data_IF_415156965489
#
_entry.id   IF_415156965489
#
_cell.length_a   1.000
_cell.length_b   1.000
_cell.length_c   1.000
_cell.angle_alpha   90.00
_cell.angle_beta   90.00
_cell.angle_gamma   90.00
#
_symmetry.space_group_name_H-M   'P 1'
#
loop_
_entity.id
_entity.type
_entity.pdbx_description
1 polymer ?
#
# COMPACT_ATOMS: atom_id res chain seq x y z
N UNK A 1 -18.12 11.93 26.54
CA UNK A 1 -17.69 10.59 25.82
C UNK A 1 -17.68 11.34 24.22
N UNK A 2 -16.56 11.38 23.78
CA UNK A 2 -16.76 11.51 22.01
C UNK A 2 -16.90 10.23 21.52
N UNK A 3 -17.97 9.92 20.52
CA UNK A 3 -17.89 8.53 19.63
C UNK A 3 -16.54 8.26 18.68
N UNK A 4 -15.76 7.34 19.67
CA UNK A 4 -14.53 6.89 18.66
C UNK A 4 -15.21 6.44 17.17
N UNK A 5 -14.80 6.86 16.28
CA UNK A 5 -15.23 5.88 14.99
C UNK A 5 -14.86 4.24 14.84
N UNK A 6 -16.34 3.85 14.64
CA UNK A 6 -16.30 2.20 14.56
C UNK A 6 -15.19 2.21 13.43
N UNK A 7 -14.23 1.49 13.97
CA UNK A 7 -13.62 0.67 12.36
C UNK A 7 -14.16 -0.34 12.09
N UNK A 8 -14.68 -0.41 11.15
CA UNK A 8 -15.73 -1.17 10.40
C UNK A 8 -14.35 -2.68 10.06
N UNK A 9 -15.56 -3.42 11.13
CA UNK A 9 -15.05 -5.40 10.76
C UNK A 9 -14.29 -5.65 10.04
N UNK A 10 -13.42 -6.32 9.88
CA UNK A 10 -12.34 -7.24 8.89
C UNK A 10 -13.29 -7.99 7.70
N UNK A 11 -13.87 -7.65 6.95
CA UNK A 11 -14.86 -8.60 6.18
C UNK A 11 -13.56 -9.29 5.28
N UNK A 12 -13.34 -10.70 5.76
CA UNK A 12 -12.76 -11.90 5.68
C UNK A 12 -11.99 -12.08 4.51
N UNK A 13 -10.75 -11.01 4.10
CA UNK A 13 -9.71 -11.25 3.42
C UNK A 13 -8.68 -10.40 4.07
N UNK A 14 -7.25 -11.44 3.39
CA UNK A 14 -6.46 -11.15 3.86
C UNK A 14 -5.84 -9.81 3.94
N UNK A 15 -5.58 -9.43 5.49
CA UNK A 15 -5.18 -8.39 5.80
C UNK A 15 -3.98 -7.51 5.77
N UNK A 16 -4.08 -6.75 4.60
CA UNK A 16 -2.29 -6.11 3.75
C UNK A 16 -1.83 -5.25 4.72
N UNK A 17 -1.92 -5.35 6.42
CA UNK A 17 -0.55 -4.77 7.19
C UNK A 17 0.07 -5.85 7.06
N UNK A 18 -0.62 -6.94 7.58
CA UNK A 18 0.52 -8.54 7.57
C UNK A 18 1.12 -9.00 6.52
N UNK A 19 0.37 -8.73 5.16
CA UNK A 19 0.83 -8.57 3.64
C UNK A 19 2.01 -7.89 3.42
N UNK A 20 2.04 -6.41 3.92
CA UNK A 20 2.83 -5.17 3.65
C UNK A 20 4.52 -5.64 3.64
N UNK A 21 5.11 -6.30 4.57
CA UNK A 21 6.48 -7.38 4.87
C UNK A 21 6.32 -7.82 3.07
N UNK A 22 5.64 -8.75 2.81
CA UNK A 22 5.85 -9.66 1.84
C UNK A 22 5.50 -8.51 0.56
N UNK A 23 4.35 -7.68 0.58
CA UNK A 23 4.02 -7.08 -0.72
C UNK A 23 5.68 -5.98 -0.83
N UNK A 24 6.37 -5.68 0.15
CA UNK A 24 7.71 -4.63 0.13
C UNK A 24 8.90 -5.93 -0.46
N UNK A 25 8.48 -7.03 -0.11
CA UNK A 25 9.57 -7.90 -0.86
C UNK A 25 9.37 -8.03 -2.27
N UNK A 26 8.39 -8.27 -2.68
CA UNK A 26 7.94 -8.48 -4.28
C UNK A 26 8.66 -7.08 -4.65
N UNK A 27 7.83 -6.06 -3.92
CA UNK A 27 8.61 -4.77 -5.04
C UNK A 27 9.59 -4.32 -4.87
N UNK A 28 10.33 -5.50 -3.73
CA UNK A 28 12.13 -4.78 -3.95
C UNK A 28 12.78 -6.08 -4.42
N UNK A 29 12.47 -7.25 -5.23
CA UNK A 29 12.88 -7.63 -6.20
C UNK A 29 12.44 -7.15 -7.91
N UNK A 30 11.17 -6.27 -8.10
CA UNK A 30 10.88 -5.68 -9.40
C UNK A 30 11.66 -4.46 -9.31
N UNK A 31 11.72 -2.89 -8.40
CA UNK A 31 12.05 -1.89 -8.25
C UNK A 31 12.93 -1.71 -6.83
N UNK A 32 13.94 -1.54 -6.76
CA UNK A 32 14.79 -1.11 -5.00
C UNK A 32 14.02 -0.09 -4.77
N UNK A 33 13.89 1.36 -5.65
CA UNK A 33 13.77 2.67 -5.71
C UNK A 33 12.60 2.54 -5.29
N UNK A 34 11.42 1.94 -5.44
CA UNK A 34 9.96 2.27 -5.05
C UNK A 34 9.95 1.32 -4.34
N UNK A 35 10.56 0.05 -3.32
CA UNK A 35 10.78 -0.44 -2.20
C UNK A 35 11.34 0.74 -1.13
N UNK A 36 12.38 1.39 -1.71
CA UNK A 36 13.13 2.59 -0.69
C UNK A 36 11.93 3.49 -0.19
N UNK A 37 11.16 3.96 -1.20
CA UNK A 37 10.34 4.69 -0.96
C UNK A 37 8.96 4.12 -0.25
N UNK A 38 8.65 3.61 -0.31
CA UNK A 38 7.33 2.69 0.79
C UNK A 38 7.59 2.48 1.69
N UNK A 39 9.03 1.76 1.61
CA UNK A 39 9.66 1.42 2.99
C UNK A 39 9.94 2.19 4.08
N UNK A 40 9.84 3.27 3.99
CA UNK A 40 10.99 4.57 4.51
C UNK A 40 9.50 5.96 4.29
N UNK A 41 8.68 6.04 3.57
CA UNK A 41 8.37 6.66 3.63
C UNK A 41 6.18 6.64 3.41
N UNK A 42 6.16 5.48 3.33
CA UNK A 42 4.62 4.79 3.09
C UNK A 42 4.26 4.18 4.11
N UNK A 43 2.85 3.78 4.61
CA UNK A 43 2.22 3.30 5.53
C UNK A 43 1.04 2.68 5.20
N UNK A 44 0.92 1.63 5.35
CA UNK A 44 -0.89 0.87 4.69
C UNK A 44 -1.46 1.32 6.07
N UNK A 45 -2.22 2.61 5.75
CA UNK A 45 -3.08 2.96 6.90
C UNK A 45 -4.88 2.75 6.66
N UNK A 46 -4.97 1.49 5.82
CA UNK A 46 -6.32 0.91 5.40
C UNK A 46 -6.54 0.34 4.22
N UNK A 47 -7.73 -0.68 4.50
CA UNK A 47 -7.74 -1.23 3.02
C UNK A 47 -9.49 -1.52 3.25
N UNK A 48 -10.17 -1.68 1.17
CA UNK A 48 -11.55 -2.03 1.54
C UNK A 48 -11.61 -3.24 0.88
N UNK A 49 -11.03 -4.15 0.84
CA UNK A 49 -10.97 -5.50 -0.34
C UNK A 49 -10.72 -5.28 -1.43
N UNK A 50 -10.39 -3.98 -1.71
CA UNK A 50 -10.38 -3.83 -3.34
C UNK A 50 -9.56 -2.70 -3.41
N UNK A 51 -9.68 -1.98 -2.37
CA UNK A 51 -8.48 -0.19 -2.45
C UNK A 51 -7.79 -0.39 -1.09
N UNK A 52 -6.48 -0.16 -1.68
CA UNK A 52 -4.99 0.05 -0.68
C UNK A 52 -4.81 1.10 -0.33
N UNK A 53 -5.07 1.62 0.97
CA UNK A 53 -5.00 2.95 1.17
C UNK A 53 -3.05 2.98 2.09
N UNK A 54 -2.62 3.53 1.13
CA UNK A 54 -1.05 3.91 1.83
C UNK A 54 -0.74 5.56 2.67
N UNK A 55 -1.11 5.65 2.96
CA UNK A 55 -0.32 7.06 4.34
C UNK A 55 1.48 7.23 3.78
N UNK A 56 1.67 8.18 3.37
CA UNK A 56 2.61 8.83 3.01
C UNK A 56 3.18 10.04 3.85
N UNK A 57 3.85 9.88 4.76
CA UNK A 57 4.88 10.85 5.60
C UNK A 57 4.96 12.03 5.41
N UNK A 58 4.97 12.47 4.06
CA UNK A 58 4.49 13.98 3.24
C UNK A 58 4.27 13.80 2.30
N UNK A 59 3.51 15.30 1.80
CA UNK A 59 2.87 15.25 0.33
C UNK A 59 4.09 15.07 -0.96
N UNK A 60 5.40 15.42 -0.16
CA UNK A 60 6.12 15.31 -1.44
C UNK A 60 7.10 13.88 -1.63
N UNK A 61 6.75 12.87 -0.69
CA UNK A 61 6.77 11.66 -0.90
C UNK A 61 5.49 10.72 -1.55
N UNK A 62 3.89 11.65 -1.40
CA UNK A 62 2.96 11.26 -2.08
C UNK A 62 2.92 11.57 -4.00
N UNK A 63 4.07 12.89 -3.62
CA UNK A 63 3.68 13.23 -4.87
C UNK A 63 5.07 12.59 -6.18
N UNK A 64 6.43 11.89 -4.85
CA UNK A 64 7.60 11.34 -5.66
C UNK A 64 6.84 9.90 -6.22
N UNK A 65 6.15 9.58 -5.37
CA UNK A 65 5.33 7.75 -5.38
C UNK A 65 4.63 8.49 -6.73
N UNK A 66 3.91 9.24 -7.06
CA UNK A 66 2.52 9.21 -8.06
C UNK A 66 3.62 9.59 -9.60
N UNK A 67 4.68 10.74 -9.37
CA UNK A 67 5.44 10.91 -10.25
C UNK A 67 6.35 9.67 -11.25
N UNK A 68 7.06 8.90 -9.96
CA UNK A 68 8.03 8.14 -10.58
C UNK A 68 7.71 6.61 -11.21
N UNK A 69 6.44 6.57 -11.37
CA UNK A 69 5.58 5.25 -11.78
C UNK A 69 5.88 4.06 -10.67
N UNK A 70 5.97 4.24 -9.19
CA UNK A 70 6.45 3.92 -8.34
C UNK A 70 4.45 2.97 -8.27
N UNK A 71 3.82 3.40 -8.35
CA UNK A 71 2.45 3.01 -8.26
C UNK A 71 2.49 1.93 -9.42
N UNK A 72 2.50 2.21 -10.42
CA UNK A 72 2.44 0.93 -11.42
C UNK A 72 2.56 -0.66 -11.20
N UNK A 73 4.79 -0.24 -10.71
CA UNK A 73 5.40 -1.58 -9.97
C UNK A 73 4.25 -1.75 -8.90
N UNK A 74 4.07 -0.89 -7.94
CA UNK A 74 2.93 -1.92 -7.00
C UNK A 74 1.77 -2.70 -7.30
N UNK A 75 1.74 -2.51 -7.86
CA UNK A 75 0.32 -2.45 -8.63
C UNK A 75 1.02 -4.26 -9.27
N UNK A 76 1.88 -3.87 -10.36
CA UNK A 76 2.34 -4.74 -10.72
C UNK A 76 2.79 -6.04 -10.29
N UNK A 77 3.41 -5.82 -9.12
CA UNK A 77 4.77 -6.77 -7.61
C UNK A 77 2.87 -7.64 -7.39
N UNK A 78 1.99 -7.03 -6.64
CA UNK A 78 0.32 -7.26 -6.10
C UNK A 78 -0.11 -8.08 -7.32
N UNK A 79 -0.29 -7.89 -8.68
CA UNK A 79 -0.73 -9.19 -9.35
C UNK A 79 0.05 -10.26 -9.73
N UNK A 80 1.30 -9.77 -9.98
CA UNK A 80 2.37 -11.02 -10.22
C UNK A 80 2.67 -11.74 -8.52
N UNK A 81 2.66 -11.63 -7.89
CA UNK A 81 3.24 -12.20 -6.76
C UNK A 81 1.42 -12.37 -5.98
N UNK A 82 0.89 -11.96 -5.76
CA UNK A 82 -0.01 -12.46 -4.77
C UNK A 82 -1.53 -12.62 -6.01
N UNK A 83 -1.65 -12.56 -7.13
CA UNK A 83 -2.55 -12.92 -7.88
C UNK A 83 -3.85 -11.74 -7.82
N UNK A 84 -3.46 -10.41 -6.84
CA UNK A 84 -4.47 -9.59 -6.78
C UNK A 84 -4.26 -8.11 -7.53
N UNK A 85 -5.74 -7.53 -7.79
CA UNK A 85 -5.63 -6.57 -8.83
C UNK A 85 -6.10 -5.02 -7.86
N UNK A 86 -5.40 -4.96 -6.86
CA UNK A 86 -5.96 -3.76 -5.72
C UNK A 86 -5.82 -2.81 -6.26
N UNK A 87 -6.28 -1.40 -6.42
CA UNK A 87 -6.05 -0.38 -6.16
C UNK A 87 -5.58 0.44 -4.88
N UNK A 88 -4.66 1.31 -5.45
CA UNK A 88 -4.10 2.32 -4.70
C UNK A 88 -4.46 3.27 -4.20
N UNK A 89 -4.27 3.67 -3.39
CA UNK A 89 -5.00 5.11 -3.05
C UNK A 89 -4.18 5.47 -2.35
N UNK A 90 -3.01 6.40 -2.42
CA UNK A 90 -2.26 7.45 -1.85
C UNK A 90 -3.11 8.71 -0.95
N UNK A 91 -2.83 8.59 0.36
CA UNK A 91 -3.92 9.22 1.38
C UNK A 91 -2.24 10.48 1.55
#
# INVERSE_FOLDING_TARGET
QTPAPAAPAPVGGPDPRTLWPNILEAVKNKRRFTWILLSQNAQVTGFDGTTLQLGFMSAGARDNFASSGSEDVLKAALTEQFGVQWKIDAV
#
